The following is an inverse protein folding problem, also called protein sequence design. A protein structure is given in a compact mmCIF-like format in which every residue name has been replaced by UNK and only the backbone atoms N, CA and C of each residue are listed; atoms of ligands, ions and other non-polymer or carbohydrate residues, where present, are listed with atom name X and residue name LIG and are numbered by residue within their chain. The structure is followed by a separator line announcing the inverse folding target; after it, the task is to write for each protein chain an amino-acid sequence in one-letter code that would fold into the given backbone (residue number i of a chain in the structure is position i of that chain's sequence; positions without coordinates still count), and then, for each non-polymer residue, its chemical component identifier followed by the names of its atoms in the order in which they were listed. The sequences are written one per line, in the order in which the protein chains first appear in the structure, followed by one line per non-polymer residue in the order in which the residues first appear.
data_IF_002069989666
#
_entry.id   IF_002069989666
#
_cell.length_a   1.000
_cell.length_b   1.000
_cell.length_c   1.000
_cell.angle_alpha   90.00
_cell.angle_beta   90.00
_cell.angle_gamma   90.00
#
_symmetry.space_group_name_H-M   'P 1'
#
loop_
_entity.id
_entity.type
_entity.pdbx_description
1 polymer ?
#
# COMPACT_ATOMS: atom_id res chain seq x y z
N UNK A 1 -8.74 -18.40 80.42
CA UNK A 1 -7.62 -18.30 78.85
C UNK A 1 -7.54 -16.36 78.67
N UNK A 2 -6.53 -16.16 79.11
CA UNK A 2 -6.46 -14.93 78.58
C UNK A 2 -5.18 -14.78 77.48
N UNK A 3 -6.12 -14.40 76.32
CA UNK A 3 -5.08 -14.14 75.34
C UNK A 3 -4.26 -12.77 75.42
N UNK A 4 -3.18 -12.98 75.44
CA UNK A 4 -2.19 -11.64 75.82
C UNK A 4 -2.24 -10.64 74.40
N UNK A 5 -2.49 -9.79 75.37
CA UNK A 5 -2.68 -8.22 74.39
C UNK A 5 -1.34 -8.16 73.03
N UNK A 6 -0.06 -8.70 73.83
CA UNK A 6 0.98 -8.59 72.47
C UNK A 6 0.96 -9.53 71.61
N UNK A 7 0.00 -10.42 71.54
CA UNK A 7 -0.54 -11.52 70.64
C UNK A 7 -1.21 -10.99 69.51
N UNK A 8 -2.50 -10.22 69.74
CA UNK A 8 -3.13 -9.26 69.49
C UNK A 8 -2.58 -8.21 68.66
N UNK A 9 -1.72 -7.42 68.86
CA UNK A 9 -0.66 -6.61 68.85
C UNK A 9 0.05 -6.81 67.54
N UNK A 10 0.44 -7.93 67.64
CA UNK A 10 1.91 -8.74 66.70
C UNK A 10 0.69 -9.48 65.49
N UNK A 11 -0.34 -9.66 65.69
CA UNK A 11 -0.75 -10.58 64.52
C UNK A 11 -1.65 -9.07 63.53
N UNK A 12 -2.00 -8.12 64.29
CA UNK A 12 -2.74 -6.55 63.77
C UNK A 12 -1.23 -6.27 62.64
N UNK A 13 -0.33 -5.69 63.46
CA UNK A 13 0.91 -5.55 62.82
C UNK A 13 1.46 -6.60 61.68
N UNK A 14 1.32 -7.60 62.00
CA UNK A 14 1.90 -8.52 60.30
C UNK A 14 0.38 -8.59 59.47
N UNK A 15 -0.97 -8.24 59.49
CA UNK A 15 -1.92 -8.15 58.89
C UNK A 15 -1.84 -7.04 57.85
N UNK A 16 -1.10 -5.17 58.87
CA UNK A 16 -0.80 -4.26 58.07
C UNK A 16 0.41 -4.29 57.75
N UNK A 17 1.19 -5.03 57.85
CA UNK A 17 2.46 -5.44 56.15
C UNK A 17 1.81 -6.13 55.39
N UNK A 18 1.16 -7.15 55.66
CA UNK A 18 0.68 -7.99 54.39
C UNK A 18 -0.29 -7.07 53.54
N UNK A 19 -1.19 -5.77 54.11
CA UNK A 19 -1.90 -5.43 53.10
C UNK A 19 -1.18 -4.31 52.64
N UNK A 20 -0.11 -4.25 52.51
CA UNK A 20 0.55 -2.96 51.78
C UNK A 20 1.09 -3.18 50.73
N UNK A 21 0.81 -2.63 48.92
CA UNK A 21 1.06 -3.54 47.71
C UNK A 21 2.96 -2.28 48.17
N UNK A 22 3.83 -2.92 47.22
CA UNK A 22 5.10 -2.56 47.29
C UNK A 22 4.61 -1.21 46.51
N UNK A 23 4.54 0.04 47.18
CA UNK A 23 4.65 1.56 46.53
C UNK A 23 5.55 1.59 45.62
N UNK A 24 5.74 0.87 44.14
CA UNK A 24 6.80 1.27 43.29
C UNK A 24 7.09 3.04 43.93
N UNK A 25 8.27 2.91 44.07
CA UNK A 25 9.58 4.37 44.23
C UNK A 25 9.50 5.48 42.94
N UNK A 26 8.77 6.34 42.76
CA UNK A 26 8.61 7.52 41.79
C UNK A 26 9.92 6.89 40.49
N UNK A 27 11.20 6.97 40.91
CA UNK A 27 12.09 6.09 40.43
C UNK A 27 11.87 5.19 39.82
N UNK A 28 11.21 4.34 40.12
CA UNK A 28 10.87 2.24 39.38
C UNK A 28 9.84 2.95 38.48
N UNK A 29 8.80 3.71 38.86
CA UNK A 29 7.57 4.41 37.99
C UNK A 29 8.24 5.11 36.56
N UNK A 30 9.19 5.44 36.90
CA UNK A 30 10.09 6.36 35.76
C UNK A 30 10.42 5.31 34.76
N UNK A 31 11.47 4.59 35.88
CA UNK A 31 12.23 3.50 34.88
C UNK A 31 11.11 2.55 33.59
N UNK A 32 9.64 2.06 34.41
CA UNK A 32 8.58 1.62 34.04
C UNK A 32 8.21 2.68 32.58
N UNK A 33 7.73 3.68 32.87
CA UNK A 33 7.36 4.62 31.61
C UNK A 33 8.02 4.29 30.54
N UNK A 34 9.56 4.82 30.78
CA UNK A 34 10.43 4.96 29.66
C UNK A 34 10.92 3.54 29.24
N UNK A 35 10.91 2.94 29.97
CA UNK A 35 10.87 1.12 29.13
C UNK A 35 9.75 0.71 28.40
N UNK A 36 8.63 1.26 28.61
CA UNK A 36 7.53 0.85 27.70
C UNK A 36 7.21 1.86 26.34
N UNK A 37 7.67 3.37 26.76
CA UNK A 37 8.43 4.00 25.54
C UNK A 37 8.67 3.68 24.58
N UNK A 38 10.23 3.48 25.21
CA UNK A 38 11.11 2.67 23.94
C UNK A 38 10.62 1.37 23.36
N UNK A 39 10.03 0.92 24.28
CA UNK A 39 9.35 -0.33 23.29
C UNK A 39 8.03 -0.03 22.51
N UNK A 40 7.18 0.63 22.74
CA UNK A 40 6.12 1.35 22.13
C UNK A 40 7.19 2.45 20.39
N UNK A 41 7.86 2.92 20.62
CA UNK A 41 8.94 3.48 19.53
C UNK A 41 9.26 2.48 19.03
N UNK A 42 9.97 1.48 19.18
CA UNK A 42 10.45 0.22 18.45
C UNK A 42 9.48 -0.15 17.26
N UNK A 43 7.99 -0.64 17.99
CA UNK A 43 6.42 -1.29 17.43
C UNK A 43 6.42 0.42 16.37
N UNK A 44 6.82 1.13 16.77
CA UNK A 44 5.91 2.49 15.83
C UNK A 44 7.02 2.18 14.79
N UNK A 45 8.35 2.04 14.21
CA UNK A 45 9.53 1.98 13.41
C UNK A 45 9.12 0.69 12.96
N UNK A 46 8.67 -0.20 13.08
CA UNK A 46 8.36 -1.86 12.20
C UNK A 46 6.99 -1.49 11.84
N UNK A 47 6.07 -0.70 12.53
CA UNK A 47 4.72 -0.75 11.39
C UNK A 47 5.25 0.60 10.44
N UNK A 48 5.97 1.18 10.70
CA UNK A 48 5.74 2.32 9.63
C UNK A 48 6.83 1.24 8.01
N UNK A 49 7.85 0.85 9.02
CA UNK A 49 8.74 0.20 7.88
C UNK A 49 7.32 -0.69 7.06
N UNK A 50 6.36 -1.36 7.76
CA UNK A 50 5.31 -2.23 7.14
C UNK A 50 4.98 -1.64 6.41
N UNK A 51 4.06 -0.23 6.81
CA UNK A 51 3.64 0.13 5.74
C UNK A 51 4.02 0.75 4.35
N UNK A 52 5.24 1.15 4.33
CA UNK A 52 6.36 1.65 3.55
C UNK A 52 6.08 0.63 2.33
N UNK A 53 7.11 -1.04 3.21
CA UNK A 53 6.62 -1.79 1.92
C UNK A 53 5.12 -2.42 1.67
N UNK A 54 4.05 -1.43 2.07
CA UNK A 54 2.50 -1.79 1.39
C UNK A 54 2.51 -0.90 0.47
N UNK A 55 3.13 0.31 0.52
CA UNK A 55 3.19 1.12 -0.47
C UNK A 55 4.35 0.37 -1.82
N UNK A 56 5.08 -0.20 -1.20
CA UNK A 56 6.25 -0.50 -2.56
C UNK A 56 5.23 -1.67 -3.20
N UNK A 57 4.20 -1.71 -3.29
CA UNK A 57 3.55 -2.78 -4.11
C UNK A 57 1.93 -2.31 -5.02
N UNK A 58 1.49 -0.97 -4.24
CA UNK A 58 -0.46 -1.06 -4.55
C UNK A 58 0.51 0.31 -5.63
N UNK A 59 -0.31 -0.51 -6.74
CA UNK A 59 -0.51 0.98 -7.96
C UNK A 59 -1.39 1.80 -8.01
N UNK A 60 -0.71 3.25 -8.03
CA UNK A 60 -1.16 4.27 -7.15
C UNK A 60 -2.52 4.72 -7.96
N UNK A 61 -3.83 5.31 -6.86
CA UNK A 61 -4.75 5.40 -7.47
C UNK A 61 -4.99 6.49 -9.28
N UNK A 62 -5.88 5.73 -9.73
CA UNK A 62 -6.51 6.03 -10.80
C UNK A 62 -5.07 5.74 -12.21
N UNK A 63 -4.07 4.86 -11.53
CA UNK A 63 -3.15 4.26 -12.42
C UNK A 63 -3.42 2.44 -13.34
N UNK A 64 -2.81 2.59 -14.11
CA UNK A 64 -3.31 1.11 -14.54
C UNK A 64 -1.79 0.59 -14.82
N UNK A 65 -1.95 -1.09 -14.96
CA UNK A 65 -1.06 -1.43 -15.69
C UNK A 65 -1.23 -1.95 -16.76
N UNK A 66 -0.16 -2.04 -17.81
CA UNK A 66 -0.57 -2.44 -19.32
C UNK A 66 -1.74 -3.47 -20.09
N UNK A 67 -1.55 -4.68 -18.61
CA UNK A 67 -2.19 -5.98 -19.21
C UNK A 67 -3.11 -5.63 -18.44
N UNK A 68 -4.00 -4.89 -17.67
CA UNK A 68 -5.13 -4.53 -17.67
C UNK A 68 -5.95 -3.39 -18.59
N UNK A 69 -5.06 -2.62 -19.39
CA UNK A 69 -5.00 -1.55 -20.42
C UNK A 69 -5.78 -2.69 -21.56
N UNK A 70 -4.80 -3.65 -21.98
CA UNK A 70 -5.13 -4.38 -23.23
C UNK A 70 -6.24 -5.36 -22.60
N UNK A 71 -6.61 -6.03 -21.93
CA UNK A 71 -8.21 -6.50 -21.09
C UNK A 71 -9.03 -5.89 -21.58
N UNK A 72 -9.16 -4.51 -21.22
CA UNK A 72 -10.24 -3.37 -21.16
C UNK A 72 -10.64 -3.07 -22.31
N UNK A 73 -9.34 -2.27 -23.29
CA UNK A 73 -9.32 -1.68 -24.09
C UNK A 73 -8.91 -2.37 -25.43
N UNK A 74 -8.63 -3.77 -25.11
CA UNK A 74 -8.12 -4.51 -26.58
C UNK A 74 -7.01 -4.10 -27.36
N UNK A 75 -6.70 -3.15 -26.96
CA UNK A 75 -4.90 -3.01 -27.36
C UNK A 75 -3.79 -3.25 -26.89
N UNK A 76 -3.00 -3.75 -27.65
CA UNK A 76 -2.18 -4.89 -27.21
C UNK A 76 -0.86 -4.02 -26.33
N UNK A 77 -0.14 -4.54 -25.17
CA UNK A 77 0.87 -3.91 -24.50
C UNK A 77 1.54 -2.95 -25.64
N UNK A 78 2.46 -3.65 -26.74
CA UNK A 78 3.21 -2.60 -27.60
C UNK A 78 2.44 -1.34 -27.78
N UNK A 79 1.39 -1.42 -28.76
CA UNK A 79 0.41 -0.92 -29.29
C UNK A 79 0.18 0.25 -27.90
N UNK A 80 -0.78 0.43 -26.89
CA UNK A 80 -0.64 1.00 -25.65
C UNK A 80 0.52 1.80 -25.24
N UNK A 81 1.64 1.35 -25.40
CA UNK A 81 2.97 2.07 -25.24
C UNK A 81 3.53 3.01 -26.48
N UNK A 82 3.08 2.55 -27.49
CA UNK A 82 2.94 3.37 -28.88
C UNK A 82 2.12 4.45 -28.32
N UNK A 83 0.82 4.36 -28.21
CA UNK A 83 0.17 5.68 -27.85
C UNK A 83 0.63 6.56 -26.44
N UNK A 84 0.57 5.81 -25.75
CA UNK A 84 1.24 6.56 -24.47
C UNK A 84 2.40 7.82 -24.52
N UNK A 85 3.55 7.61 -25.62
CA UNK A 85 4.37 7.94 -25.87
C UNK A 85 4.04 8.96 -26.59
N UNK A 86 3.17 8.58 -27.80
CA UNK A 86 2.37 9.32 -29.07
C UNK A 86 1.76 10.68 -28.59
N UNK A 87 1.17 10.62 -27.58
CA UNK A 87 0.06 11.70 -26.80
C UNK A 87 0.42 11.61 -25.56
N UNK A 88 1.93 12.04 -25.18
CA UNK A 88 2.26 12.44 -23.93
C UNK A 88 1.46 11.93 -22.39
N UNK A 89 1.26 10.78 -22.85
CA UNK A 89 -0.19 10.66 -21.60
C UNK A 89 0.99 10.27 -20.39
N UNK A 90 0.25 10.79 -19.19
CA UNK A 90 1.13 10.60 -17.67
C UNK A 90 0.73 8.96 -17.55
N UNK A 91 2.80 8.25 -17.27
CA UNK A 91 3.10 7.44 -17.31
C UNK A 91 4.17 7.65 -16.25
N UNK A 92 4.14 6.46 -15.18
CA UNK A 92 5.66 6.03 -14.34
C UNK A 92 5.96 4.72 -13.81
N UNK A 93 6.84 4.77 -13.64
CA UNK A 93 7.21 3.20 -12.75
C UNK A 93 7.10 3.35 -11.26
N UNK A 94 6.27 1.79 -10.95
CA UNK A 94 6.28 1.91 -9.38
C UNK A 94 6.87 0.31 -9.05
N UNK A 95 7.65 0.32 -8.17
CA UNK A 95 7.78 -1.32 -7.84
C UNK A 95 6.71 -2.69 -7.81
N UNK A 96 6.99 -3.28 -8.70
CA UNK A 96 6.14 -4.61 -8.35
C UNK A 96 6.87 -5.54 -7.82
N UNK A 97 6.04 -6.83 -7.34
CA UNK A 97 6.32 -7.50 -6.75
C UNK A 97 5.74 -9.00 -7.41
N UNK A 98 6.98 -9.95 -8.11
CA UNK A 98 6.53 -10.86 -8.54
C UNK A 98 6.32 -12.43 -8.28
N UNK A 99 5.43 -13.08 -8.83
CA UNK A 99 5.10 -13.81 -7.69
C UNK A 99 6.49 -15.28 -7.08
N UNK A 100 7.29 -14.85 -7.67
CA UNK A 100 8.59 -15.30 -6.96
C UNK A 100 9.44 -14.12 -6.01
N UNK A 101 8.79 -13.29 -5.31
CA UNK A 101 9.28 -12.14 -4.28
C UNK A 101 10.44 -11.14 -5.38
N UNK A 102 10.57 -11.43 -6.07
CA UNK A 102 11.43 -10.28 -6.88
C UNK A 102 10.66 -8.97 -7.03
N UNK A 103 11.31 -8.25 -6.32
CA UNK A 103 10.85 -6.93 -6.84
C UNK A 103 11.36 -6.05 -8.05
N UNK A 104 10.65 -5.87 -8.92
CA UNK A 104 10.61 -5.56 -10.56
C UNK A 104 10.08 -3.84 -10.79
N UNK A 105 10.22 -3.48 -11.58
CA UNK A 105 9.92 -1.98 -12.07
C UNK A 105 8.09 -2.11 -13.08
N UNK A 106 7.38 -2.16 -12.42
CA UNK A 106 6.43 -1.69 -13.73
C UNK A 106 6.04 -0.90 -14.16
N UNK A 107 5.61 -0.53 -15.59
CA UNK A 107 5.04 0.73 -16.04
C UNK A 107 3.89 0.62 -15.78
N UNK A 108 3.04 2.18 -15.26
CA UNK A 108 2.09 2.28 -15.11
C UNK A 108 1.63 3.30 -15.69
N UNK A 109 0.30 4.03 -16.23
CA UNK A 109 -0.61 4.58 -17.03
C UNK A 109 -1.96 5.34 -16.67
N UNK A 110 -1.77 6.87 -16.41
CA UNK A 110 -2.94 7.45 -15.78
C UNK A 110 -4.22 6.84 -16.75
N UNK A 111 -5.15 6.21 -16.23
CA UNK A 111 -6.48 5.57 -17.30
C UNK A 111 -6.85 6.24 -17.97
N UNK A 112 -7.74 7.80 -17.19
CA UNK A 112 -8.51 9.04 -17.90
C UNK A 112 -7.95 9.40 -19.10
N UNK A 113 -6.19 9.56 -19.01
CA UNK A 113 -5.47 10.28 -19.91
C UNK A 113 -5.53 9.40 -21.33
N UNK A 114 -5.16 8.32 -20.65
CA UNK A 114 -5.31 6.45 -21.92
C UNK A 114 -6.68 6.59 -22.64
N UNK A 115 -7.61 7.11 -21.82
CA UNK A 115 -8.76 6.85 -22.49
C UNK A 115 -8.98 7.86 -23.28
N UNK A 116 -8.60 8.75 -23.17
CA UNK A 116 -8.75 10.18 -23.90
C UNK A 116 -7.99 10.06 -25.20
N UNK A 117 -6.64 9.89 -24.89
CA UNK A 117 -5.84 9.65 -25.84
C UNK A 117 -5.84 8.39 -26.77
N UNK A 118 -6.77 7.43 -26.22
CA UNK A 118 -7.29 6.52 -26.95
C UNK A 118 -8.52 7.24 -28.24
N UNK A 119 -9.35 7.23 -27.48
CA UNK A 119 -10.65 8.32 -28.39
C UNK A 119 -9.97 9.28 -29.25
N UNK A 120 -9.22 9.89 -28.96
CA UNK A 120 -8.11 10.92 -30.25
C UNK A 120 -7.95 10.38 -31.20
N UNK A 121 -7.22 9.23 -30.79
CA UNK A 121 -6.21 8.01 -31.54
C UNK A 121 -7.44 7.58 -32.78
N UNK A 122 -8.39 6.80 -32.21
CA UNK A 122 -9.44 6.24 -32.99
C UNK A 122 -9.88 7.11 -33.79
N UNK A 123 -10.61 8.45 -33.25
CA UNK A 123 -11.21 9.47 -34.58
C UNK A 123 -9.97 9.79 -35.80
N UNK A 124 -8.74 9.37 -35.55
CA UNK A 124 -8.08 9.82 -36.91
C UNK A 124 -8.16 8.83 -37.43
N UNK A 125 -8.12 7.49 -37.15
CA UNK A 125 -7.97 6.07 -37.56
C UNK A 125 -8.96 5.48 -38.35
N UNK A 126 -8.28 5.12 -39.83
CA UNK A 126 -8.99 4.41 -40.70
C UNK A 126 -9.19 2.85 -40.32
N UNK A 127 -10.29 2.57 -40.64
CA UNK A 127 -10.68 0.79 -40.91
C UNK A 127 -10.59 0.34 -42.68
N UNK A 128 -9.53 -0.38 -42.64
CA UNK A 128 -8.85 -0.76 -43.52
C UNK A 128 -8.72 -2.58 -43.56
N UNK A 129 -10.36 -2.87 -43.62
CA UNK A 129 -10.46 -3.86 -44.27
C UNK A 129 -10.96 -5.05 -41.88
N UNK A 130 -10.32 -5.87 -41.84
CA UNK A 130 -9.96 -6.31 -40.12
C UNK A 130 -9.13 -5.48 -39.43
N UNK A 131 -8.36 -4.73 -40.03
CA UNK A 131 -7.35 -3.30 -39.64
C UNK A 131 -7.38 -2.30 -39.69
N UNK A 132 -6.77 -1.57 -38.69
CA UNK A 132 -7.09 -0.08 -38.25
C UNK A 132 -5.59 0.60 -38.92
N UNK A 133 -5.47 1.74 -39.47
CA UNK A 133 -4.18 2.48 -39.93
C UNK A 133 -4.24 3.37 -39.02
N UNK A 134 -3.23 4.11 -38.44
CA UNK A 134 -3.36 5.79 -37.97
C UNK A 134 -2.02 5.91 -38.51
N UNK A 135 -1.75 7.50 -38.42
CA UNK A 135 -0.44 8.04 -39.10
C UNK A 135 1.08 7.56 -38.21
N UNK A 136 0.69 8.13 -36.39
CA UNK A 136 1.25 7.62 -35.59
C UNK A 136 1.38 6.36 -35.21
N UNK A 137 0.49 4.85 -35.52
CA UNK A 137 0.39 4.31 -34.70
C UNK A 137 0.55 3.09 -35.73
N UNK A 138 0.73 3.40 -37.07
CA UNK A 138 0.98 2.17 -38.26
C UNK A 138 -0.12 1.55 -38.03
N UNK A 139 -0.27 0.03 -38.72
CA UNK A 139 -1.62 -0.55 -38.54
C UNK A 139 -0.99 -1.21 -36.98
N UNK A 140 -2.75 -1.50 -36.64
CA UNK A 140 -3.07 -2.26 -35.65
C UNK A 140 -3.84 -2.94 -35.51
N UNK A 141 -4.38 -3.90 -34.68
CA UNK A 141 -5.60 -4.61 -34.30
C UNK A 141 -6.57 -3.91 -33.16
N UNK A 142 -7.80 -3.93 -33.42
CA UNK A 142 -8.38 -3.13 -32.27
C UNK A 142 -9.45 -4.13 -32.28
N UNK A 143 -9.23 -5.17 -30.83
CA UNK A 143 -10.54 -6.28 -30.68
C UNK A 143 -11.53 -5.89 -29.54
N UNK A 144 -12.58 -5.04 -29.66
CA UNK A 144 -13.23 -4.98 -28.37
C UNK A 144 -12.89 -3.79 -27.95
N UNK A 145 -12.54 -2.94 -28.70
CA UNK A 145 -12.28 -1.53 -28.32
C UNK A 145 -13.52 -0.69 -27.69
N UNK A 146 -14.05 -1.10 -26.42
CA UNK A 146 -15.45 -0.70 -25.55
C UNK A 146 -15.11 0.74 -26.08
N UNK A 147 -15.65 1.29 -27.12
CA UNK A 147 -15.90 2.55 -27.57
C UNK A 147 -17.10 2.85 -27.39
N UNK A 148 -17.56 3.32 -25.52
CA UNK A 148 -18.38 4.37 -25.58
C UNK A 148 -18.56 5.24 -26.17
N UNK A 149 -19.55 5.27 -27.30
CA UNK A 149 -20.26 6.45 -27.59
C UNK A 149 -21.08 7.10 -27.15
#
# INVERSE_FOLDING_TARGET
MRESKAVRRSVLEKLKALSSPPQLSAAELIAAIANNNVQQEKRLIVVEQKVEQMEQGTIPQGYQGYSYLQATYGLSNAKSKQLVMAWSVPHKKVPHVAPGGQVTQMSVVLEASFETALHQMMKEAEQRGSWWYHTKMGRFSATDLKVVA
#
